data_IF_834969326469
#
_entry.id   IF_834969326469
#
_cell.length_a   1.000
_cell.length_b   1.000
_cell.length_c   1.000
_cell.angle_alpha   90.00
_cell.angle_beta   90.00
_cell.angle_gamma   90.00
#
_symmetry.space_group_name_H-M   'P 1'
#
loop_
_entity.id
_entity.type
_entity.pdbx_description
1 polymer ?
#
# COMPACT_ATOMS: atom_id res chain seq x y z
N UNK A 1 5.02 -12.49 -3.80
CA UNK A 1 4.28 -11.61 -3.77
C UNK A 1 3.22 -11.63 -3.48
N UNK A 2 2.26 -10.22 -2.82
CA UNK A 2 0.75 -10.12 -2.12
C UNK A 2 -0.33 -9.77 -2.78
N UNK A 3 0.38 -8.72 -3.23
CA UNK A 3 -0.41 -7.75 -3.91
C UNK A 3 0.24 -7.28 -5.26
N UNK A 4 -0.74 -6.88 -6.17
CA UNK A 4 -0.37 -5.48 -7.16
C UNK A 4 -1.00 -4.52 -7.36
N UNK A 5 -0.49 -3.10 -7.51
CA UNK A 5 -1.10 -1.86 -6.95
C UNK A 5 -0.52 -1.12 -7.94
N UNK A 6 -1.61 -0.77 -9.05
CA UNK A 6 -1.39 0.55 -10.29
C UNK A 6 -1.85 1.72 -10.05
N UNK A 7 -1.35 2.25 -10.21
CA UNK A 7 -1.44 3.72 -10.29
C UNK A 7 -1.55 4.31 -11.21
N UNK A 8 -3.08 4.92 -11.26
CA UNK A 8 -3.32 5.62 -12.74
C UNK A 8 -4.02 7.03 -12.75
N UNK A 9 -2.98 7.64 -13.58
CA UNK A 9 -2.78 9.18 -13.52
C UNK A 9 -3.65 9.40 -15.11
N UNK A 10 -4.77 10.52 -15.40
CA UNK A 10 -5.38 10.79 -16.54
C UNK A 10 -5.69 9.66 -17.19
N UNK A 11 -6.41 8.57 -16.28
CA UNK A 11 -6.56 7.05 -17.21
C UNK A 11 -5.69 6.62 -17.86
N UNK A 12 -4.22 6.84 -17.76
CA UNK A 12 -2.73 6.13 -18.22
C UNK A 12 -2.64 5.33 -17.36
N UNK A 13 -2.24 4.10 -16.87
CA UNK A 13 -0.91 3.76 -15.85
C UNK A 13 0.22 4.37 -15.72
N UNK A 14 0.49 4.78 -14.49
CA UNK A 14 1.35 5.81 -14.02
C UNK A 14 2.60 4.82 -13.72
N UNK A 15 2.18 4.23 -12.15
CA UNK A 15 3.03 2.74 -11.59
C UNK A 15 2.92 1.49 -10.95
N UNK A 16 3.08 0.52 -11.11
CA UNK A 16 2.60 -0.73 -11.04
C UNK A 16 3.70 -1.05 -9.86
N UNK A 17 2.94 -1.36 -8.56
CA UNK A 17 3.64 -1.50 -7.95
C UNK A 17 3.19 -3.16 -7.21
N UNK A 18 4.58 -4.07 -6.67
CA UNK A 18 4.72 -5.44 -6.71
C UNK A 18 4.99 -5.42 -5.00
N UNK A 19 3.64 -5.87 -4.55
CA UNK A 19 3.76 -5.73 -3.03
C UNK A 19 4.09 -7.22 -2.22
N UNK A 20 5.35 -7.02 -1.76
CA UNK A 20 5.29 -8.20 -0.59
C UNK A 20 5.67 -8.08 0.48
N UNK A 21 5.10 -8.96 1.42
CA UNK A 21 5.16 -8.99 3.08
C UNK A 21 5.81 -10.14 3.65
N UNK A 22 6.34 -10.65 5.01
CA UNK A 22 7.01 -11.81 5.36
C UNK A 22 6.42 -11.33 6.58
N UNK A 23 6.65 -12.66 7.51
CA UNK A 23 6.05 -12.91 9.06
C UNK A 23 7.46 -13.16 9.15
N UNK A 24 8.21 -13.31 8.71
CA UNK A 24 9.60 -13.92 9.30
C UNK A 24 10.57 -13.05 8.57
N UNK A 25 11.36 -12.03 9.87
CA UNK A 25 11.97 -11.56 9.69
C UNK A 25 13.86 -11.49 10.78
N UNK A 26 14.86 -11.54 10.71
CA UNK A 26 16.19 -11.88 11.34
C UNK A 26 16.51 -10.38 11.48
N UNK A 27 17.41 -10.40 12.55
CA UNK A 27 18.09 -9.28 13.16
C UNK A 27 16.81 -8.11 13.68
N UNK A 28 17.54 -7.11 13.68
CA UNK A 28 16.63 -5.31 14.42
C UNK A 28 16.66 -4.34 12.75
N UNK A 29 15.57 -3.65 12.73
CA UNK A 29 15.62 -2.29 11.66
C UNK A 29 16.22 -1.34 11.97
N UNK A 30 17.07 -1.08 11.25
CA UNK A 30 17.91 0.30 11.96
C UNK A 30 17.49 1.73 11.21
N UNK A 31 17.73 2.71 11.49
CA UNK A 31 17.69 3.94 11.00
C UNK A 31 18.75 4.20 9.73
N UNK A 32 18.47 5.13 9.08
CA UNK A 32 19.51 5.45 8.19
C UNK A 32 19.24 6.74 7.70
N UNK A 33 20.20 7.37 6.56
CA UNK A 33 19.89 8.43 6.40
C UNK A 33 18.27 9.29 5.76
N UNK A 34 17.71 8.20 4.91
CA UNK A 34 16.32 8.06 4.58
C UNK A 34 15.34 7.86 5.37
N UNK A 35 15.43 7.31 6.43
CA UNK A 35 14.55 5.97 7.47
C UNK A 35 14.61 5.81 8.55
N UNK A 36 13.34 6.13 9.33
CA UNK A 36 13.19 5.96 10.47
C UNK A 36 12.58 4.93 11.07
N UNK A 37 12.85 3.50 11.03
CA UNK A 37 11.76 2.56 11.11
C UNK A 37 10.91 2.25 12.35
N UNK A 38 9.85 2.39 12.76
CA UNK A 38 9.04 2.17 13.59
C UNK A 38 8.21 0.92 13.73
N UNK A 39 7.71 0.39 14.69
CA UNK A 39 6.61 -1.07 14.66
C UNK A 39 5.70 -0.32 15.09
N UNK A 40 4.41 -1.27 14.44
CA UNK A 40 3.01 -0.82 14.96
C UNK A 40 2.42 -1.92 15.30
N UNK A 41 1.49 -2.14 15.87
CA UNK A 41 0.28 -2.98 15.76
C UNK A 41 -0.49 -2.71 14.38
N UNK A 42 -0.89 -4.11 13.74
CA UNK A 42 -1.40 -3.98 12.55
C UNK A 42 -3.09 -3.33 12.98
N UNK A 43 -3.31 -3.47 13.77
CA UNK A 43 -4.87 -2.67 14.63
C UNK A 43 -4.25 -1.23 14.56
N UNK A 44 -3.32 -0.87 14.90
CA UNK A 44 -2.82 0.44 15.53
C UNK A 44 -2.28 1.34 14.23
N UNK A 45 -1.77 1.06 13.12
CA UNK A 45 -1.25 1.43 12.15
C UNK A 45 -1.99 3.11 12.15
N UNK A 46 -0.79 4.30 12.11
CA UNK A 46 -0.80 5.37 12.05
C UNK A 46 -1.33 5.70 10.67
N UNK A 47 -2.39 5.93 10.23
CA UNK A 47 -2.83 5.94 8.74
C UNK A 47 -2.94 7.53 8.70
N UNK A 48 -2.98 8.58 9.18
CA UNK A 48 -2.33 9.99 9.73
C UNK A 48 -1.62 10.21 8.77
N UNK A 49 -0.37 9.11 9.02
CA UNK A 49 1.22 9.71 8.68
C UNK A 49 1.21 9.31 7.41
N UNK A 50 0.39 8.50 6.98
CA UNK A 50 0.73 7.70 5.07
C UNK A 50 0.27 8.53 4.09
N UNK A 51 0.20 8.23 3.10
CA UNK A 51 -0.08 9.23 1.99
C UNK A 51 -1.94 8.35 1.82
N UNK A 52 -2.92 9.07 1.77
CA UNK A 52 -4.33 8.92 1.66
C UNK A 52 -4.46 8.06 0.35
N UNK A 53 -3.93 8.10 -0.76
CA UNK A 53 -4.02 7.28 -1.72
C UNK A 53 -3.33 5.61 -1.10
N UNK A 54 -2.71 5.49 -0.51
CA UNK A 54 -2.01 4.18 0.22
C UNK A 54 -3.17 3.34 1.37
N UNK A 55 -3.55 4.03 2.00
CA UNK A 55 -4.55 3.75 3.53
C UNK A 55 -5.09 2.75 2.87
N UNK A 56 -6.47 2.44 1.98
CA UNK A 56 -7.30 1.54 1.84
C UNK A 56 -6.47 0.13 1.69
N UNK A 57 -5.61 0.18 0.45
CA UNK A 57 -4.89 -1.18 -0.02
C UNK A 57 -4.32 -1.44 0.93
N UNK A 58 -3.16 -0.57 1.32
CA UNK A 58 -1.93 -1.31 2.62
C UNK A 58 -2.33 -1.80 3.55
N UNK A 59 -3.72 -1.50 4.38
CA UNK A 59 -4.52 -1.76 5.14
C UNK A 59 -4.74 -3.70 5.40
N UNK A 60 -5.58 -3.59 4.00
CA UNK A 60 -5.63 -4.92 3.77
C UNK A 60 -4.98 -5.97 3.09
N UNK A 61 -4.08 -5.28 2.34
CA UNK A 61 -2.25 -5.90 2.46
C UNK A 61 -1.45 -6.55 3.94
N UNK A 62 -1.51 -5.69 4.17
CA UNK A 62 -1.32 -6.24 5.98
C UNK A 62 -1.68 -7.22 6.70
N UNK A 63 -3.00 -7.25 6.50
CA UNK A 63 -3.96 -8.43 7.18
C UNK A 63 -3.82 -9.29 6.16
N UNK A 64 -3.08 -9.47 5.62
CA UNK A 64 -2.82 -11.34 4.43
C UNK A 64 -3.89 -10.75 3.42
N UNK A 65 -4.43 -10.20 2.82
CA UNK A 65 -5.34 -10.35 1.95
C UNK A 65 -4.44 -10.38 0.59
N UNK A 66 -4.90 -11.09 -0.74
CA UNK A 66 -4.48 -11.34 -2.08
C UNK A 66 -5.53 -10.40 -3.23
N UNK A 67 -4.71 -9.56 -3.51
CA UNK A 67 -5.64 -8.77 -4.53
C UNK A 67 -4.76 -7.97 -5.58
N UNK A 68 -5.71 -7.62 -6.57
CA UNK A 68 -4.84 -6.43 -7.66
C UNK A 68 -5.75 -5.31 -7.47
N UNK A 69 -5.25 -4.18 -7.14
CA UNK A 69 -5.91 -2.73 -6.98
C UNK A 69 -5.63 -1.73 -8.20
N UNK A 70 -6.33 -0.88 -8.96
CA UNK A 70 -6.24 0.48 -9.07
C UNK A 70 -6.14 1.77 -8.26
N UNK A 71 -5.42 2.30 -7.96
CA UNK A 71 -5.32 3.47 -7.56
C UNK A 71 -5.86 5.00 -8.76
N UNK A 72 -6.91 5.68 -8.62
CA UNK A 72 -6.50 6.37 -9.63
C UNK A 72 -6.72 7.97 -8.65
N UNK A 73 -5.46 8.41 -9.65
CA UNK A 73 -4.90 9.95 -9.07
C UNK A 73 -6.24 11.06 -9.45
N UNK A 74 -6.52 11.74 -8.43
CA UNK A 74 -7.49 12.53 -8.67
C UNK A 74 -7.20 14.02 -8.59
N UNK A 75 -7.63 14.81 -8.94
CA UNK A 75 -7.64 16.12 -8.77
C UNK A 75 -7.52 16.37 -7.12
N UNK A 76 -7.09 17.81 -6.27
CA UNK A 76 -6.98 17.87 -4.73
C UNK A 76 -8.03 17.86 -4.22
N UNK A 77 -9.17 18.30 -4.63
CA UNK A 77 -10.49 18.09 -3.89
C UNK A 77 -11.49 17.21 -4.34
N UNK A 78 -11.13 15.79 -4.67
CA UNK A 78 -11.66 15.04 -5.04
C UNK A 78 -10.71 13.52 -4.28
N UNK A 79 -11.60 12.97 -3.51
CA UNK A 79 -11.49 11.65 -2.80
C UNK A 79 -10.59 10.85 -3.84
N UNK A 80 -9.71 10.46 -3.59
CA UNK A 80 -8.98 8.91 -4.05
C UNK A 80 -9.69 7.73 -4.43
N UNK A 81 -10.11 6.98 -5.32
CA UNK A 81 -10.61 6.17 -6.07
C UNK A 81 -9.73 4.96 -6.12
N UNK A 82 -10.13 3.50 -4.98
CA UNK A 82 -9.82 2.42 -5.23
C UNK A 82 -10.49 1.05 -5.47
N UNK A 83 -10.33 0.98 -7.00
CA UNK A 83 -10.97 -0.47 -7.25
C UNK A 83 -10.08 -1.47 -7.07
N UNK A 84 -10.82 -2.56 -6.38
CA UNK A 84 -10.10 -4.26 -6.24
C UNK A 84 -10.61 -4.95 -6.96
N UNK A 85 -9.35 -5.86 -7.60
CA UNK A 85 -9.66 -6.86 -8.59
C UNK A 85 -9.64 -8.08 -7.43
N UNK A 86 -10.07 -9.02 -7.91
CA UNK A 86 -9.76 -10.62 -6.88
C UNK A 86 -8.19 -10.86 -8.14
N UNK A 87 -7.27 -11.64 -7.16
CA UNK A 87 -6.48 -12.44 -7.47
C UNK A 87 -6.77 -13.52 -8.09
N UNK A 88 -7.01 -13.52 -9.13
CA UNK A 88 -7.10 -14.83 -10.11
C UNK A 88 -5.28 -15.29 -10.31
N UNK A 89 -5.22 -16.74 -10.03
CA UNK A 89 -4.11 -17.10 -10.23
C UNK A 89 -4.44 -17.63 -11.40
#
# INVERSE_FOLDING_TARGET
MAVIVSYIVADVPDLELHVFHTSYFKDSPRETETMTPCWYPVKDIPLQLMPELDREWFLRAVQGEKFRAHVYHRPRNKKPRVVFFPFFV
#
